data_IF_835692545356
#
_entry.id   IF_835692545356
#
_cell.length_a   1.000
_cell.length_b   1.000
_cell.length_c   1.000
_cell.angle_alpha   90.00
_cell.angle_beta   90.00
_cell.angle_gamma   90.00
#
_symmetry.space_group_name_H-M   'P 1'
#
loop_
_entity.id
_entity.type
_entity.pdbx_description
1 polymer ?
#
# COMPACT_ATOMS: atom_id res chain seq x y z
N UNK A 1 -10.65 -8.11 -1.23
CA UNK A 1 -10.28 -6.58 -2.72
C UNK A 1 -11.66 -5.66 -3.11
N UNK A 2 -12.41 -6.43 -3.64
CA UNK A 2 -13.44 -5.62 -4.33
C UNK A 2 -14.94 -5.94 -3.79
N UNK A 3 -14.93 -6.76 -2.53
CA UNK A 3 -15.98 -6.22 -1.92
C UNK A 3 -16.38 -5.66 -1.07
N UNK A 4 -17.56 -4.88 -1.75
CA UNK A 4 -18.11 -3.75 -0.21
C UNK A 4 -18.83 -3.67 0.85
N UNK A 5 -19.22 -5.26 1.25
CA UNK A 5 -19.84 -5.53 2.29
C UNK A 5 -18.19 -5.38 3.82
N UNK A 6 -16.89 -5.12 3.52
CA UNK A 6 -16.05 -4.82 4.01
C UNK A 6 -16.18 -3.79 4.32
N UNK A 7 -17.47 -2.77 4.17
CA UNK A 7 -17.57 -1.18 4.47
C UNK A 7 -18.85 -0.88 5.55
N UNK A 8 -18.80 -0.52 6.45
CA UNK A 8 -20.15 -0.36 7.66
C UNK A 8 -21.40 0.11 6.48
N UNK A 9 -21.26 1.16 5.41
CA UNK A 9 -22.50 1.01 4.89
C UNK A 9 -22.64 0.24 3.10
N UNK A 10 -21.99 -0.53 3.06
CA UNK A 10 -21.60 -1.85 1.58
C UNK A 10 -21.55 -0.80 0.56
N UNK A 11 -20.94 0.28 0.80
CA UNK A 11 -20.48 1.45 -0.32
C UNK A 11 -19.19 1.41 -0.71
N UNK A 12 -18.20 0.79 -0.03
CA UNK A 12 -16.96 1.06 -0.28
C UNK A 12 -15.67 -0.07 -0.57
N UNK A 13 -14.88 -0.20 -1.14
CA UNK A 13 -13.44 -1.43 -0.92
C UNK A 13 -12.71 -1.37 -1.28
N UNK A 14 -11.54 -1.44 -1.22
CA UNK A 14 -10.05 -1.49 -1.40
C UNK A 14 -10.39 -0.66 -3.01
N UNK A 15 -11.41 -1.16 -4.22
CA UNK A 15 -10.96 -0.75 -4.74
C UNK A 15 -11.21 0.77 -5.31
N UNK A 16 -12.02 1.03 -4.45
CA UNK A 16 -12.93 2.44 -4.60
C UNK A 16 -11.52 3.56 -4.46
N UNK A 17 -10.43 3.07 -3.83
CA UNK A 17 -9.18 4.09 -3.52
C UNK A 17 -7.88 3.48 -3.89
N UNK A 18 -8.08 2.55 -4.18
CA UNK A 18 -6.64 1.89 -4.82
C UNK A 18 -7.52 1.24 -6.48
N UNK A 19 -7.87 2.09 -7.45
CA UNK A 19 -8.49 1.49 -8.27
C UNK A 19 -7.63 0.72 -9.62
N UNK A 20 -7.58 -0.36 -9.66
CA UNK A 20 -6.45 -1.71 -10.21
C UNK A 20 -6.36 -1.37 -12.08
N UNK A 21 -7.16 -0.51 -12.73
CA UNK A 21 -7.59 -0.16 -13.46
C UNK A 21 -7.41 0.92 -14.25
N UNK A 22 -6.28 1.84 -13.09
CA UNK A 22 -6.04 2.93 -12.97
C UNK A 22 -4.71 2.78 -12.50
N UNK A 23 -3.97 2.79 -12.53
CA UNK A 23 -2.58 2.83 -11.73
C UNK A 23 -2.91 2.40 -10.10
N UNK A 24 -3.82 1.77 -9.69
CA UNK A 24 -4.06 1.05 -8.28
C UNK A 24 -4.11 2.40 -7.29
N UNK A 25 -4.48 3.73 -8.21
CA UNK A 25 -4.95 4.71 -7.36
C UNK A 25 -5.98 5.76 -7.76
N UNK A 26 -6.83 5.98 -7.12
CA UNK A 26 -8.08 7.11 -7.22
C UNK A 26 -7.87 8.84 -7.61
N UNK A 27 -6.34 9.21 -7.93
CA UNK A 27 -5.99 10.70 -8.57
C UNK A 27 -6.12 11.36 -7.64
N UNK A 28 -6.68 11.15 -6.38
CA UNK A 28 -7.26 13.04 -5.39
C UNK A 28 -5.75 12.64 -4.64
N UNK A 29 -5.84 14.13 -4.03
CA UNK A 29 -5.37 14.68 -2.79
C UNK A 29 -5.19 13.91 -1.54
N UNK A 30 -6.55 13.11 -1.32
CA UNK A 30 -7.26 12.54 -0.54
C UNK A 30 -8.39 11.89 -0.58
N UNK A 31 -8.54 10.05 -0.33
CA UNK A 31 -9.65 9.62 -0.73
C UNK A 31 -11.07 9.99 0.00
N UNK A 32 -12.28 10.00 -0.88
CA UNK A 32 -13.13 10.07 0.25
C UNK A 32 -13.94 8.66 1.04
N UNK A 33 -13.71 8.43 2.68
CA UNK A 33 -14.40 7.24 2.67
C UNK A 33 -15.48 7.48 3.69
N UNK A 34 -15.91 6.94 4.52
CA UNK A 34 -16.98 6.75 4.92
C UNK A 34 -17.97 8.31 4.88
N UNK A 35 -19.24 8.37 4.39
CA UNK A 35 -19.39 9.53 3.99
C UNK A 35 -19.05 10.76 3.24
N UNK A 36 -18.56 10.04 2.51
CA UNK A 36 -17.27 11.46 1.89
C UNK A 36 -16.17 12.26 2.88
N UNK A 37 -15.97 11.63 3.87
CA UNK A 37 -14.82 11.79 4.90
C UNK A 37 -13.38 11.88 4.12
N UNK A 38 -12.69 12.70 4.31
CA UNK A 38 -11.16 12.95 4.01
C UNK A 38 -10.18 11.89 4.63
N UNK A 39 -9.35 11.49 4.16
CA UNK A 39 -7.99 11.32 5.60
C UNK A 39 -6.86 11.75 5.16
N UNK A 40 -5.94 12.03 5.51
CA UNK A 40 -4.91 12.74 5.61
C UNK A 40 -3.82 12.98 4.93
N UNK A 41 -3.80 11.66 4.04
CA UNK A 41 -2.93 11.58 2.70
C UNK A 41 -3.76 10.90 1.33
N UNK A 42 -3.22 11.22 -0.01
CA UNK A 42 -3.84 10.31 -0.68
C UNK A 42 -2.93 9.02 -0.72
N UNK A 43 -4.22 8.13 -1.26
CA UNK A 43 -3.50 6.57 -1.38
C UNK A 43 -2.92 6.08 -2.32
N UNK A 44 -1.43 5.91 -2.19
CA UNK A 44 -0.48 5.20 -2.28
C UNK A 44 -0.70 4.34 -3.29
N UNK A 45 0.02 3.66 -4.74
CA UNK A 45 -0.57 2.54 -5.54
C UNK A 45 -0.30 1.24 -4.63
N UNK A 46 -0.98 0.18 -4.68
CA UNK A 46 -1.08 -1.27 -4.31
C UNK A 46 0.16 -2.04 -5.39
N UNK A 47 0.27 -1.24 -6.64
CA UNK A 47 1.23 -2.11 -7.64
C UNK A 47 2.45 -2.36 -6.80
N UNK A 48 2.73 -3.37 -6.81
CA UNK A 48 4.39 -3.75 -6.30
C UNK A 48 3.97 -3.59 -4.57
N UNK A 49 3.02 -2.78 -3.72
CA UNK A 49 3.65 -2.57 -2.61
C UNK A 49 3.72 -3.74 -1.73
N UNK A 50 3.49 -5.14 -1.96
CA UNK A 50 4.13 -6.09 -0.95
C UNK A 50 5.52 -6.10 -1.43
N UNK A 51 6.36 -5.73 -1.89
CA UNK A 51 7.82 -5.40 -1.88
C UNK A 51 8.74 -4.61 -1.27
N UNK A 52 7.52 -3.47 -0.11
CA UNK A 52 7.92 -2.43 0.64
C UNK A 52 8.80 -2.80 1.65
N UNK A 53 9.56 -2.66 2.48
CA UNK A 53 9.69 -2.67 3.36
C UNK A 53 8.83 -2.67 4.44
N UNK A 54 8.32 -1.68 4.51
CA UNK A 54 6.88 -1.16 5.19
C UNK A 54 6.20 -0.34 4.62
N UNK A 55 4.32 -0.75 4.93
CA UNK A 55 3.28 -0.07 4.26
C UNK A 55 2.71 1.29 5.34
N UNK A 56 2.16 1.95 4.28
CA UNK A 56 1.98 3.59 4.29
C UNK A 56 2.71 4.05 4.25
N UNK A 57 2.38 5.87 3.98
CA UNK A 57 3.53 6.90 4.31
C UNK A 57 4.48 6.53 5.40
N UNK A 58 3.69 6.52 6.18
CA UNK A 58 4.52 6.81 7.60
C UNK A 58 5.49 5.20 8.32
N UNK A 59 5.08 3.93 7.34
CA UNK A 59 5.38 2.84 8.16
C UNK A 59 4.68 2.09 8.96
N UNK A 60 3.29 2.34 9.73
CA UNK A 60 2.70 2.40 10.55
C UNK A 60 2.47 0.85 10.60
N UNK A 61 2.68 -0.28 9.22
CA UNK A 61 2.50 -1.20 9.49
C UNK A 61 3.61 -2.04 8.85
N UNK A 62 3.86 -3.18 9.23
CA UNK A 62 5.24 -4.24 8.91
C UNK A 62 4.98 -4.23 7.60
N UNK A 63 4.24 -5.14 7.30
CA UNK A 63 3.81 -6.12 5.43
C UNK A 63 2.26 -5.36 5.17
N UNK A 64 1.91 -6.18 3.89
CA UNK A 64 0.58 -5.92 3.46
C UNK A 64 -0.43 -6.60 4.43
N UNK A 65 -0.65 -7.50 5.12
CA UNK A 65 -1.17 -8.68 5.67
C UNK A 65 -1.87 -7.38 6.79
N UNK A 66 -0.77 -6.63 7.45
CA UNK A 66 -1.42 -5.92 8.70
C UNK A 66 -1.82 -4.98 8.22
N UNK A 67 -1.71 -4.21 6.93
CA UNK A 67 -2.21 -3.02 6.52
C UNK A 67 -3.25 -3.07 6.41
N UNK A 68 -3.34 -4.28 5.23
CA UNK A 68 -4.84 -4.08 4.84
C UNK A 68 -5.94 -4.59 5.78
N UNK A 69 -6.01 -4.64 7.20
CA UNK A 69 -7.15 -4.48 8.67
C UNK A 69 -6.70 -3.35 8.77
N UNK A 70 -5.92 -2.43 8.42
CA UNK A 70 -6.47 -0.84 9.16
C UNK A 70 -7.41 0.08 8.75
N UNK A 71 -7.57 0.01 7.22
CA UNK A 71 -8.74 0.26 6.37
C UNK A 71 -10.38 0.28 6.54
N UNK A 72 -10.06 -1.05 7.08
CA UNK A 72 -11.92 -1.63 7.45
C UNK A 72 -12.43 -0.81 8.39
N UNK A 73 -11.22 -0.99 9.81
CA UNK A 73 -12.04 -0.43 10.82
C UNK A 73 -11.47 1.05 11.20
N UNK A 74 -11.02 1.81 10.12
CA UNK A 74 -10.71 3.32 10.47
C UNK A 74 -12.44 3.62 10.08
N UNK A 75 -12.65 4.88 10.91
CA UNK A 75 -13.84 5.92 11.43
C UNK A 75 -13.91 6.48 10.00
N UNK A 76 -13.10 6.88 9.11
CA UNK A 76 -13.21 7.51 8.32
C UNK A 76 -13.13 6.86 7.19
N UNK A 77 -12.50 5.71 6.89
CA UNK A 77 -12.09 5.06 5.92
C UNK A 77 -13.22 3.95 5.36
N UNK A 78 -12.77 2.47 5.68
CA UNK A 78 -14.46 1.87 5.69
C UNK A 78 -15.45 1.60 6.48
N UNK A 79 -14.83 2.20 8.00
CA UNK A 79 -15.51 2.24 9.21
C UNK A 79 -16.57 1.13 9.67
N UNK A 80 -16.15 -0.03 9.71
CA UNK A 80 -17.02 -1.29 10.13
C UNK A 80 -16.62 -1.15 11.70
N UNK A 81 -17.68 -1.82 12.81
CA UNK A 81 -17.79 -1.40 13.85
C UNK A 81 -16.26 -1.98 14.76
N UNK A 82 -16.17 -3.35 14.77
CA UNK A 82 -15.04 -3.94 15.37
C UNK A 82 -14.61 -5.72 14.07
N UNK A 83 -13.34 -5.93 14.58
CA UNK A 83 -13.20 -7.59 13.93
C UNK A 83 -14.23 -8.02 14.07
N UNK A 84 -14.65 -8.55 15.00
CA UNK A 84 -15.64 -9.45 15.75
C UNK A 84 -16.90 -9.35 14.35
N UNK A 85 -16.97 -7.96 14.02
CA UNK A 85 -18.67 -7.61 12.86
C UNK A 85 -17.95 -7.98 11.82
N UNK A 86 -16.49 -7.68 11.74
CA UNK A 86 -16.17 -8.26 10.17
C UNK A 86 -16.10 -10.00 10.18
N UNK A 87 -15.67 -10.39 11.36
CA UNK A 87 -15.81 -11.68 10.94
C UNK A 87 -17.50 -12.23 11.09
N UNK A 88 -18.17 -12.23 11.53
CA UNK A 88 -19.29 -12.55 11.79
C UNK A 88 -20.11 -12.20 10.55
N UNK A 89 -19.63 -11.15 9.82
CA UNK A 89 -20.23 -10.79 8.39
C UNK A 89 -19.52 -11.97 7.66
N UNK A 90 -18.34 -12.27 7.17
CA UNK A 90 -17.55 -13.13 6.36
C UNK A 90 -18.42 -14.73 6.73
N UNK A 91 -18.33 -14.92 8.13
CA UNK A 91 -19.12 -16.48 8.41
C UNK A 91 -20.69 -16.26 7.89
N UNK A 92 -21.10 -15.32 7.77
CA UNK A 92 -22.51 -15.07 7.62
C UNK A 92 -22.97 -16.02 5.64
N UNK A 93 -21.68 -15.58 4.84
CA UNK A 93 -21.37 -15.63 3.40
C UNK A 93 -20.98 -17.83 3.59
N UNK A 94 -21.67 -18.42 2.61
CA UNK A 94 -21.28 -19.88 2.49
C UNK A 94 -20.29 -19.88 2.17
N UNK A 95 -20.06 -18.83 0.85
CA UNK A 95 -18.73 -19.16 -0.25
C UNK A 95 -17.23 -18.56 0.68
N UNK A 96 -17.65 -17.52 1.49
CA UNK A 96 -16.21 -17.17 2.11
C UNK A 96 -15.99 -18.53 3.19
N UNK A 97 -17.06 -19.19 3.77
CA UNK A 97 -16.50 -19.95 4.66
C UNK A 97 -15.95 -21.18 4.32
N UNK A 98 -16.22 -21.71 2.57
CA UNK A 98 -15.73 -22.60 2.37
C UNK A 98 -14.20 -21.99 1.36
N UNK A 99 -14.22 -20.86 1.05
CA UNK A 99 -12.70 -20.35 0.69
C UNK A 99 -11.59 -20.70 1.60
N UNK A 100 -12.44 -19.93 3.03
CA UNK A 100 -11.40 -19.82 3.96
C UNK A 100 -10.72 -21.21 4.51
N UNK A 101 -11.83 -22.03 4.77
CA UNK A 101 -10.73 -23.55 5.09
C UNK A 101 -10.11 -24.42 3.87
N UNK A 102 -10.89 -24.05 2.67
CA UNK A 102 -9.74 -24.25 1.17
C UNK A 102 -8.25 -23.60 2.08
N UNK A 103 -7.74 -22.55 2.28
CA UNK A 103 -7.27 -21.56 2.02
C UNK A 103 -6.15 -21.74 3.34
N UNK A 104 -6.75 -22.23 4.30
CA UNK A 104 -6.25 -22.29 5.61
C UNK A 104 -6.48 -23.58 5.95
N UNK A 105 -6.05 -24.71 5.84
CA UNK A 105 -6.41 -26.27 6.18
C UNK A 105 -5.52 -26.43 7.52
N UNK A 106 -6.53 -27.10 8.31
CA UNK A 106 -6.03 -27.66 9.60
C UNK A 106 -6.39 -26.08 10.48
N UNK A 107 -6.60 -25.57 10.43
CA UNK A 107 -7.58 -24.90 11.23
C UNK A 107 -9.02 -24.81 11.39
N UNK A 108 -9.61 -25.33 12.90
CA UNK A 108 -10.75 -25.65 12.93
C UNK A 108 -11.69 -24.50 12.81
N UNK A 109 -11.25 -23.26 12.70
CA UNK A 109 -11.79 -21.92 12.66
C UNK A 109 -11.34 -20.65 11.97
N UNK A 110 -11.26 -21.17 10.36
CA UNK A 110 -9.99 -20.55 9.76
C UNK A 110 -10.79 -19.06 9.17
N UNK A 111 -12.24 -18.93 9.47
CA UNK A 111 -12.59 -17.32 9.01
C UNK A 111 -12.01 -16.41 10.49
N UNK A 112 -10.98 -15.92 10.17
CA UNK A 112 -10.48 -14.98 11.32
C UNK A 112 -10.03 -13.68 10.38
N UNK A 113 -10.39 -12.43 11.55
CA UNK A 113 -9.62 -11.34 11.04
C UNK A 113 -8.40 -11.36 10.46
N UNK A 114 -7.12 -11.70 11.21
CA UNK A 114 -5.68 -12.06 11.06
C UNK A 114 -5.95 -13.00 9.87
N UNK A 115 -6.31 -14.01 9.56
CA UNK A 115 -6.51 -14.71 7.74
C UNK A 115 -7.11 -13.58 7.05
N UNK A 116 -8.03 -12.81 6.90
CA UNK A 116 -8.75 -12.29 6.65
C UNK A 116 -7.31 -10.88 5.95
N UNK A 117 -6.55 -10.68 6.37
CA UNK A 117 -5.55 -9.66 6.27
C UNK A 117 -4.46 -10.36 5.71
N UNK A 118 -4.21 -12.06 6.16
CA UNK A 118 -3.39 -13.07 4.96
C UNK A 118 -3.84 -12.80 3.28
N UNK A 119 -5.42 -12.74 3.94
CA UNK A 119 -5.92 -13.60 2.08
C UNK A 119 -5.87 -11.94 1.46
N UNK A 120 -5.76 -10.57 1.98
CA UNK A 120 -5.97 -9.90 1.04
C UNK A 120 -4.04 -9.97 0.57
N UNK A 121 -3.48 -9.62 1.26
CA UNK A 121 -1.93 -9.95 1.40
C UNK A 121 -1.62 -10.55 0.40
N UNK A 122 -2.15 -11.92 0.03
CA UNK A 122 -1.96 -12.74 -0.82
C UNK A 122 -2.21 -12.47 -2.33
N UNK A 123 -3.27 -12.04 -2.10
CA UNK A 123 -3.82 -10.77 -3.27
C UNK A 123 -3.14 -9.86 -3.90
N UNK A 124 -2.61 -8.58 -2.95
CA UNK A 124 -1.50 -7.90 -2.91
C UNK A 124 -0.45 -8.28 -4.02
N UNK A 125 0.00 -9.83 -2.98
CA UNK A 125 1.02 -9.91 -4.04
C UNK A 125 1.28 -10.36 -5.36
N UNK A 126 0.26 -10.76 -6.10
CA UNK A 126 0.06 -11.03 -7.06
C UNK A 126 -0.14 -9.42 -8.16
N UNK A 127 -0.34 -8.04 -7.45
CA UNK A 127 -0.19 -6.75 -7.89
C UNK A 127 0.89 -6.47 -8.71
N UNK A 128 1.98 -7.06 -9.28
CA UNK A 128 3.43 -6.79 -10.04
C UNK A 128 3.41 -6.02 -11.13
N UNK A 129 4.18 -5.46 -11.55
CA UNK A 129 3.74 -4.46 -12.79
C UNK A 129 5.10 -4.98 -13.50
N UNK A 130 5.32 -6.02 -14.39
CA UNK A 130 6.51 -6.52 -14.93
C UNK A 130 7.04 -5.95 -16.27
N UNK A 131 7.80 -5.40 -16.29
CA UNK A 131 8.05 -4.20 -17.14
C UNK A 131 9.55 -3.72 -17.94
N UNK A 132 9.75 -3.63 -19.16
CA UNK A 132 11.22 -3.59 -19.66
C UNK A 132 12.12 -3.64 -19.03
N UNK A 133 12.20 -2.65 -17.87
CA UNK A 133 13.02 -2.36 -16.60
C UNK A 133 13.57 -3.31 -16.03
N UNK A 134 12.84 -4.69 -16.04
CA UNK A 134 13.21 -6.12 -15.64
C UNK A 134 13.60 -6.65 -16.63
N UNK A 135 13.80 -7.07 -17.88
CA UNK A 135 14.46 -7.30 -18.51
C UNK A 135 16.12 -6.66 -18.63
N UNK A 136 15.99 -5.63 -18.74
CA UNK A 136 17.18 -4.60 -18.76
C UNK A 136 18.02 -4.91 -17.69
N UNK A 137 17.53 -5.14 -16.22
CA UNK A 137 17.88 -5.97 -15.24
C UNK A 137 18.61 -6.81 -15.27
N UNK A 138 18.03 -7.71 -16.11
CA UNK A 138 18.18 -9.17 -16.33
C UNK A 138 19.29 -9.42 -17.47
N UNK A 139 19.95 -8.40 -17.91
CA UNK A 139 21.08 -8.27 -19.01
C UNK A 139 20.46 -8.26 -20.44
N UNK A 140 19.19 -7.92 -20.63
CA UNK A 140 18.27 -7.32 -21.86
C UNK A 140 19.07 -6.16 -22.41
N UNK A 141 20.00 -5.88 -22.78
CA UNK A 141 20.39 -4.44 -23.01
C UNK A 141 19.39 -3.51 -24.08
N UNK A 142 18.99 -4.53 -24.98
CA UNK A 142 18.31 -3.81 -26.30
C UNK A 142 16.58 -3.70 -25.53
N UNK A 143 16.36 -4.11 -24.27
CA UNK A 143 15.17 -3.66 -23.51
C UNK A 143 14.69 -2.34 -23.30
N UNK A 144 15.83 -1.45 -23.20
CA UNK A 144 15.72 -0.06 -23.36
C UNK A 144 16.38 0.84 -24.78
N UNK A 145 15.62 1.73 -24.64
CA UNK A 145 16.03 2.66 -25.59
C UNK A 145 17.38 3.64 -25.21
N UNK A 146 18.15 3.76 -26.41
CA UNK A 146 19.29 5.04 -26.16
C UNK A 146 18.64 6.19 -25.23
N UNK A 147 17.92 6.40 -25.35
CA UNK A 147 16.99 7.82 -24.97
C UNK A 147 17.11 7.71 -22.94
N UNK A 148 16.74 6.36 -22.69
CA UNK A 148 16.28 5.61 -21.85
C UNK A 148 17.50 5.38 -21.21
N UNK A 149 18.45 4.88 -21.46
CA UNK A 149 19.56 4.56 -20.85
C UNK A 149 20.51 5.78 -20.14
N UNK A 150 20.26 6.78 -21.48
CA UNK A 150 20.97 8.13 -21.24
C UNK A 150 20.32 8.90 -19.23
N UNK A 151 19.01 8.65 -19.61
CA UNK A 151 18.05 8.86 -18.92
C UNK A 151 18.83 8.17 -17.24
N UNK A 152 18.71 7.27 -17.13
CA UNK A 152 19.01 5.91 -16.36
C UNK A 152 20.47 6.64 -15.88
N UNK A 153 21.11 7.16 -16.75
CA UNK A 153 22.46 7.44 -16.38
C UNK A 153 22.98 9.11 -15.73
N UNK A 154 21.64 9.60 -15.82
CA UNK A 154 21.53 11.03 -15.15
C UNK A 154 21.12 10.52 -14.42
N UNK A 155 19.66 9.81 -13.71
CA UNK A 155 19.44 9.42 -12.11
C UNK A 155 20.44 8.66 -11.25
N UNK A 156 21.22 8.33 -12.48
CA UNK A 156 22.27 7.58 -10.94
C UNK A 156 23.36 9.02 -11.04
N UNK A 157 24.39 9.83 -11.86
CA UNK A 157 24.85 10.37 -11.94
C UNK A 157 24.65 11.93 -10.84
N UNK A 158 23.19 12.06 -10.78
CA UNK A 158 22.45 13.25 -9.85
C UNK A 158 22.02 12.72 -8.69
N UNK A 159 22.35 11.50 -8.07
CA UNK A 159 22.22 11.08 -6.83
C UNK A 159 20.84 10.14 -6.62
N UNK A 160 19.79 10.87 -7.09
CA UNK A 160 18.68 9.82 -6.88
C UNK A 160 18.30 8.81 -6.61
N UNK A 161 19.29 7.61 -6.87
CA UNK A 161 19.48 6.42 -6.66
C UNK A 161 19.94 6.46 -4.84
N UNK A 162 20.23 7.24 -4.25
CA UNK A 162 20.62 7.03 -3.38
C UNK A 162 19.36 7.26 -2.17
N UNK A 163 18.64 7.13 -2.34
CA UNK A 163 16.96 7.61 -1.81
C UNK A 163 15.61 6.12 -2.66
N UNK A 164 15.77 6.43 -3.94
CA UNK A 164 15.03 5.59 -4.86
C UNK A 164 16.51 4.25 -5.46
N UNK A 165 16.58 3.42 -4.75
CA UNK A 165 17.17 2.21 -5.01
C UNK A 165 16.31 0.88 -4.77
N UNK A 166 17.17 -0.10 -4.98
CA UNK A 166 16.46 -1.28 -4.88
C UNK A 166 15.79 -2.08 -5.72
N UNK A 167 14.74 -3.29 -6.14
CA UNK A 167 14.30 -3.62 -7.27
C UNK A 167 13.17 -2.38 -7.45
N UNK A 168 12.76 -2.22 -6.68
CA UNK A 168 11.57 -1.32 -6.81
C UNK A 168 11.49 0.35 -7.60
N UNK A 169 12.95 0.83 -6.92
CA UNK A 169 13.63 1.80 -7.22
C UNK A 169 12.98 2.70 -6.38
N UNK A 170 12.88 2.30 -4.80
CA UNK A 170 12.41 2.88 -3.62
C UNK A 170 11.72 1.80 -2.91
N UNK A 171 10.89 2.55 -1.39
CA UNK A 171 10.06 1.67 -0.81
C UNK A 171 10.85 0.58 0.04
N UNK A 172 12.29 1.14 0.07
CA UNK A 172 13.42 0.44 0.93
C UNK A 172 13.85 1.23 2.40
N UNK A 173 13.22 2.42 2.37
CA UNK A 173 13.88 3.58 3.39
C UNK A 173 12.90 4.73 4.03
N UNK A 174 13.03 5.39 5.02
CA UNK A 174 12.47 6.50 5.40
C UNK A 174 13.69 7.68 4.97
N UNK A 175 12.89 8.70 4.26
CA UNK A 175 13.95 10.28 4.38
C UNK A 175 12.72 11.30 4.20
N UNK A 176 13.65 12.55 5.21
CA UNK A 176 12.54 13.58 5.70
C UNK A 176 12.64 14.45 4.27
N UNK A 177 11.38 14.44 4.10
CA UNK A 177 10.73 15.39 3.41
C UNK A 177 11.03 16.98 3.82
N UNK A 178 11.73 17.94 2.80
CA UNK A 178 12.67 18.65 3.13
C UNK A 178 13.90 19.07 3.89
N UNK A 179 14.55 18.07 3.49
CA UNK A 179 15.84 17.49 4.05
C UNK A 179 16.97 19.06 3.40
N UNK A 180 17.10 19.45 1.64
CA UNK A 180 17.32 20.18 1.47
C UNK A 180 17.13 21.69 1.70
N UNK A 181 15.64 21.68 1.40
CA UNK A 181 14.95 22.84 1.24
C UNK A 181 13.77 22.58 2.31
N UNK A 182 13.26 23.50 3.55
CA UNK A 182 11.91 23.15 4.05
C UNK A 182 10.56 23.00 3.55
N UNK A 183 10.18 21.57 3.05
CA UNK A 183 8.91 21.45 2.92
C UNK A 183 7.79 22.92 3.01
N UNK A 184 6.92 23.22 2.67
CA UNK A 184 5.91 24.44 2.89
C UNK A 184 5.27 24.02 3.34
N UNK A 185 4.67 23.13 3.24
CA UNK A 185 3.27 22.13 4.44
C UNK A 185 3.98 21.06 5.39
N UNK A 186 4.06 21.39 6.05
CA UNK A 186 4.28 20.58 7.38
C UNK A 186 3.02 20.33 8.68
N UNK A 187 2.65 20.53 8.16
CA UNK A 187 0.92 19.99 8.44
C UNK A 187 0.63 18.72 9.03
N UNK A 188 1.40 17.75 7.99
CA UNK A 188 1.90 15.97 8.41
C UNK A 188 3.31 15.46 8.68
N UNK A 189 3.41 15.22 9.96
CA UNK A 189 4.60 15.53 10.52
C UNK A 189 5.05 13.96 10.26
N UNK A 190 4.82 13.48 9.44
CA UNK A 190 5.31 12.32 8.90
C UNK A 190 5.34 10.97 9.84
N UNK A 191 6.51 10.06 9.93
CA UNK A 191 6.52 9.28 11.05
C UNK A 191 6.67 9.77 12.60
N UNK A 192 6.23 10.50 12.85
CA UNK A 192 6.68 11.42 14.11
C UNK A 192 5.46 10.87 14.91
N UNK A 193 4.46 11.03 13.78
CA UNK A 193 3.24 10.55 14.16
C UNK A 193 3.10 9.11 14.62
N UNK A 194 3.78 8.14 14.38
CA UNK A 194 4.09 6.67 14.78
C UNK A 194 4.95 6.75 15.80
N UNK A 195 5.88 6.92 15.51
CA UNK A 195 7.04 7.06 16.96
C UNK A 195 7.08 8.10 18.22
N UNK A 196 6.43 9.26 18.03
CA UNK A 196 6.90 10.72 18.56
C UNK A 196 8.01 10.76 19.00
N UNK A 197 9.14 10.36 17.83
CA UNK A 197 10.54 10.91 17.95
C UNK A 197 10.65 11.89 17.00
N UNK A 198 11.29 12.93 17.73
CA UNK A 198 11.44 14.47 16.63
C UNK A 198 12.49 13.89 16.04
N UNK A 199 13.29 12.86 15.60
CA UNK A 199 14.50 12.61 14.51
C UNK A 199 13.72 12.10 13.54
N UNK A 200 12.28 11.85 13.59
CA UNK A 200 11.08 11.06 12.89
C UNK A 200 10.52 12.11 11.98
N UNK A 201 10.50 13.42 12.76
CA UNK A 201 9.89 14.36 11.97
C UNK A 201 9.85 14.46 10.62
N UNK A 202 8.77 14.26 9.57
CA UNK A 202 8.91 14.97 8.48
C UNK A 202 9.39 13.93 7.77
N UNK A 203 10.10 12.60 8.34
CA UNK A 203 10.38 11.15 7.90
C UNK A 203 8.72 10.48 6.81
N UNK A 204 9.51 9.89 6.06
CA UNK A 204 8.35 9.76 4.85
C UNK A 204 8.89 8.11 4.60
N UNK A 205 7.98 6.99 4.08
CA UNK A 205 8.93 6.10 3.41
C UNK A 205 8.80 6.72 1.66
N UNK A 206 9.90 6.17 1.19
CA UNK A 206 10.73 6.55 -0.06
C UNK A 206 9.43 5.95 -0.96
N UNK A 207 8.71 6.84 -1.96
CA UNK A 207 8.11 6.01 -3.03
C UNK A 207 8.76 5.02 -3.68
N UNK A 208 8.28 3.88 -4.16
CA UNK A 208 8.56 3.39 -5.37
C UNK A 208 8.48 4.59 -6.87
N UNK A 209 9.29 3.71 -7.96
CA UNK A 209 9.44 4.73 -8.87
C UNK A 209 8.95 3.51 -10.31
N UNK A 210 8.48 2.61 -9.48
CA UNK A 210 7.85 1.59 -10.32
C UNK A 210 6.22 1.65 -10.60
#
# INVERSE_FOLDING_TARGET
>A
YHDTRLSKDGDLSCNSCHVLTDYGVDHKPTSPGHKGQLGDRNSPTVFNAAGHFVQFWDGRAPDVEAQALGPILNPVEMAMASSETVVAMLKSIPGYVSQFQAAFPGEADPVTYPNLGKAIGAFERKLRTPARWDKYLAGDDAALTDEEKAGLKLFLGTGCQACHSGALVGGAMYQKAGAVKPWPNQKDPGRFKVTGDEADRMKFKVPSLR
#
